data_IF_171295388834
#
_entry.id   IF_171295388834
#
_cell.length_a   1.000
_cell.length_b   1.000
_cell.length_c   1.000
_cell.angle_alpha   90.00
_cell.angle_beta   90.00
_cell.angle_gamma   90.00
#
_symmetry.space_group_name_H-M   'P 1'
#
loop_
_entity.id
_entity.type
_entity.pdbx_description
1 polymer ?
#
# COMPACT_ATOMS: atom_id res chain seq x y z
N UNK A 1 13.24 -18.77 -18.52
CA UNK A 1 13.00 -17.70 -19.58
C UNK A 1 11.61 -16.86 -20.06
N UNK A 2 11.11 -15.76 -19.28
CA UNK A 2 10.12 -15.42 -19.12
C UNK A 2 9.23 -15.14 -20.84
N UNK A 3 8.12 -15.68 -21.01
CA UNK A 3 7.25 -15.62 -22.69
C UNK A 3 6.31 -14.83 -22.26
N UNK A 4 5.87 -13.34 -22.52
CA UNK A 4 4.88 -12.70 -22.67
C UNK A 4 4.33 -12.79 -24.10
N UNK A 5 3.10 -13.15 -23.76
CA UNK A 5 1.73 -13.06 -25.08
C UNK A 5 1.07 -12.05 -25.15
N UNK A 6 0.83 -11.38 -26.56
CA UNK A 6 0.26 -10.40 -26.90
C UNK A 6 -1.32 -10.76 -26.28
N UNK A 7 -2.00 -9.35 -25.66
CA UNK A 7 -3.30 -9.50 -24.92
C UNK A 7 -4.50 -9.92 -26.46
N UNK A 8 -5.46 -10.31 -25.64
CA UNK A 8 -6.55 -10.25 -26.65
C UNK A 8 -6.26 -11.89 -27.67
N UNK A 9 -5.09 -12.15 -27.43
CA UNK A 9 -4.84 -13.70 -28.26
C UNK A 9 -5.11 -14.51 -27.51
N UNK A 10 -4.90 -15.82 -28.42
CA UNK A 10 -5.00 -16.95 -27.53
C UNK A 10 -3.52 -16.85 -26.31
N UNK A 11 -2.74 -16.76 -27.01
CA UNK A 11 -1.70 -16.74 -26.39
C UNK A 11 -1.02 -15.63 -25.33
N UNK A 12 -2.31 -14.85 -24.94
CA UNK A 12 -1.99 -13.80 -23.47
C UNK A 12 -1.81 -13.73 -22.82
N UNK A 13 -1.06 -12.83 -22.25
CA UNK A 13 -0.44 -13.26 -20.76
C UNK A 13 -1.43 -12.62 -19.72
N UNK A 14 -2.07 -13.01 -19.26
CA UNK A 14 -3.14 -12.46 -18.43
C UNK A 14 -3.30 -12.44 -16.72
N UNK A 15 -3.72 -10.68 -16.43
CA UNK A 15 -3.19 -10.83 -15.19
C UNK A 15 -4.45 -10.25 -14.40
N UNK A 16 -4.61 -10.44 -13.21
CA UNK A 16 -6.01 -10.70 -12.74
C UNK A 16 -5.75 -9.28 -11.48
N UNK A 17 -6.39 -8.02 -11.50
CA UNK A 17 -6.10 -7.41 -10.06
C UNK A 17 -7.40 -7.63 -9.05
N UNK A 18 -6.95 -8.01 -8.11
CA UNK A 18 -7.76 -7.82 -6.92
C UNK A 18 -7.65 -6.86 -6.16
N UNK A 19 -8.79 -5.70 -6.39
CA UNK A 19 -8.22 -4.27 -5.96
C UNK A 19 -8.04 -3.66 -7.58
N UNK A 20 -9.35 -2.38 -7.87
CA UNK A 20 -8.91 -1.85 -9.10
C UNK A 20 -8.83 -0.62 -8.37
N UNK A 21 -8.40 -0.20 -7.75
CA UNK A 21 -8.67 1.59 -6.98
C UNK A 21 -7.04 2.51 -7.89
N UNK A 22 -7.04 3.59 -7.37
CA UNK A 22 -5.72 3.71 -7.86
C UNK A 22 -4.37 3.30 -8.28
N UNK A 23 -4.20 2.71 -7.23
CA UNK A 23 -2.86 2.09 -7.29
C UNK A 23 -3.01 1.05 -8.61
N UNK A 24 -3.82 0.09 -7.85
CA UNK A 24 -4.35 -1.20 -9.70
C UNK A 24 -4.41 -0.71 -10.93
N UNK A 25 -4.65 1.31 -10.67
CA UNK A 25 -4.73 1.66 -12.34
C UNK A 25 -3.31 1.67 -12.57
N UNK A 26 -2.72 2.35 -11.89
CA UNK A 26 -1.22 2.12 -12.12
C UNK A 26 -0.56 0.79 -12.76
N UNK A 27 -0.99 0.21 -11.96
CA UNK A 27 -0.32 -1.61 -12.44
C UNK A 27 -0.79 -2.11 -13.68
N UNK A 28 -1.81 -1.77 -14.24
CA UNK A 28 -2.80 -2.34 -15.01
C UNK A 28 -1.82 -1.31 -16.21
N UNK A 29 -1.83 0.21 -16.11
CA UNK A 29 -1.35 0.79 -16.87
C UNK A 29 0.14 0.17 -16.81
N UNK A 30 1.11 0.06 -16.44
CA UNK A 30 2.68 -0.81 -16.61
C UNK A 30 2.44 -1.91 -16.76
N UNK A 31 1.11 -3.05 -16.79
CA UNK A 31 1.02 -4.45 -17.14
C UNK A 31 0.68 -3.82 -18.72
N UNK A 32 0.14 -2.82 -19.27
CA UNK A 32 -0.76 -2.80 -20.50
C UNK A 32 0.69 -2.47 -21.83
N UNK A 33 2.17 -1.83 -20.79
CA UNK A 33 3.46 -1.24 -21.75
C UNK A 33 3.84 -2.19 -22.26
N UNK A 34 3.43 -3.64 -21.41
CA UNK A 34 4.27 -4.84 -21.61
C UNK A 34 3.68 -5.53 -22.73
N UNK A 35 2.21 -5.51 -23.23
CA UNK A 35 1.35 -6.17 -24.04
C UNK A 35 0.38 -6.74 -23.17
N UNK A 36 0.61 -6.75 -21.68
CA UNK A 36 -0.09 -8.14 -21.06
C UNK A 36 -1.46 -7.43 -20.75
N UNK A 37 -2.32 -8.78 -20.92
CA UNK A 37 -3.49 -8.40 -20.57
C UNK A 37 -3.99 -8.74 -19.46
N UNK A 38 -5.18 -7.41 -18.93
CA UNK A 38 -5.23 -6.99 -17.80
C UNK A 38 -6.72 -6.86 -17.17
N UNK A 39 -7.70 -8.29 -16.27
CA UNK A 39 -9.10 -7.70 -15.47
C UNK A 39 -8.89 -7.35 -14.62
N UNK A 40 -9.90 -6.11 -14.13
CA UNK A 40 -9.73 -5.20 -13.10
C UNK A 40 -10.97 -6.33 -12.16
N UNK A 41 -11.09 -6.45 -10.89
CA UNK A 41 -11.75 -6.84 -9.75
C UNK A 41 -11.94 -6.27 -8.83
N UNK A 42 -13.34 -5.47 -8.83
CA UNK A 42 -13.24 -4.75 -7.50
C UNK A 42 -15.02 -5.01 -7.13
N UNK A 43 -15.25 -4.66 -6.13
CA UNK A 43 -16.73 -4.50 -5.49
C UNK A 43 -17.48 -3.22 -6.01
N UNK A 44 -16.88 -2.39 -6.71
CA UNK A 44 -18.27 -1.17 -6.94
C UNK A 44 -18.03 -1.36 -8.27
N UNK A 45 -18.30 -0.60 -9.28
CA UNK A 45 -18.19 -0.80 -10.90
C UNK A 45 -17.45 0.67 -11.03
N UNK A 46 -17.16 1.08 -12.53
CA UNK A 46 -16.45 1.73 -12.93
C UNK A 46 -15.08 2.44 -11.73
N UNK A 47 -14.46 1.47 -11.19
CA UNK A 47 -13.84 1.40 -10.59
C UNK A 47 -11.82 1.93 -11.48
N UNK A 48 -11.42 2.76 -10.60
CA UNK A 48 -10.33 3.43 -11.47
C UNK A 48 -9.33 2.83 -12.90
N UNK A 49 -9.10 1.24 -12.02
CA UNK A 49 -8.64 0.44 -13.23
C UNK A 49 -9.07 -0.41 -13.88
N UNK A 50 -10.55 -0.42 -13.91
CA UNK A 50 -11.52 -0.26 -15.16
C UNK A 50 -11.57 0.00 -16.15
N UNK A 51 -11.52 1.28 -15.89
CA UNK A 51 -11.75 2.30 -16.92
C UNK A 51 -10.15 2.07 -18.26
N UNK A 52 -8.85 0.89 -17.90
CA UNK A 52 -8.01 1.21 -18.94
C UNK A 52 -7.41 -0.38 -18.56
N UNK A 53 -8.37 -1.47 -17.95
CA UNK A 53 -8.56 -3.05 -18.09
C UNK A 53 -9.14 -3.08 -19.34
N UNK A 54 -9.10 -4.53 -19.63
CA UNK A 54 -9.05 -5.49 -20.78
C UNK A 54 -10.98 -5.77 -20.58
N UNK A 55 -10.90 -6.06 -19.72
CA UNK A 55 -12.27 -6.98 -18.94
C UNK A 55 -12.45 -6.13 -17.81
N UNK A 56 -13.58 -6.35 -16.79
CA UNK A 56 -13.82 -6.01 -15.48
C UNK A 56 -14.72 -6.85 -15.27
N UNK A 57 -14.63 -7.63 -13.73
CA UNK A 57 -15.68 -7.92 -12.55
C UNK A 57 -16.05 -7.00 -11.81
N UNK A 58 -17.57 -7.24 -10.97
CA UNK A 58 -18.15 -6.38 -10.08
C UNK A 58 -18.11 -7.44 -8.92
N UNK A 59 -17.49 -8.13 -7.90
CA UNK A 59 -17.96 -9.08 -7.17
C UNK A 59 -17.52 -8.31 -5.50
N UNK A 60 -18.08 -9.05 -4.57
CA UNK A 60 -17.64 -9.02 -3.34
C UNK A 60 -16.22 -10.07 -3.10
N UNK A 61 -15.47 -9.05 -3.11
CA UNK A 61 -13.93 -9.84 -3.03
C UNK A 61 -13.42 -11.09 -1.84
N UNK A 62 -14.46 -10.61 -0.52
CA UNK A 62 -14.40 -11.37 0.24
C UNK A 62 -15.60 -13.04 -0.18
N UNK A 63 -16.09 -13.03 -0.68
CA UNK A 63 -16.86 -14.23 -0.88
C UNK A 63 -15.65 -15.19 -2.09
N UNK A 64 -15.31 -16.15 -1.36
CA UNK A 64 -13.95 -17.00 -2.18
C UNK A 64 -14.62 -17.66 -3.24
N UNK A 65 -16.16 -18.06 -3.18
CA UNK A 65 -16.85 -19.02 -4.22
C UNK A 65 -17.07 -17.73 -5.56
N UNK A 66 -17.60 -16.79 -5.40
CA UNK A 66 -17.75 -15.83 -6.83
C UNK A 66 -15.92 -15.02 -6.66
N UNK A 67 -15.04 -15.00 -6.34
CA UNK A 67 -13.80 -15.26 -6.54
C UNK A 67 -13.36 -16.28 -7.36
N UNK A 68 -13.78 -17.05 -6.72
CA UNK A 68 -13.18 -18.63 -7.78
C UNK A 68 -14.23 -18.49 -9.02
N UNK A 69 -15.02 -18.49 -9.47
CA UNK A 69 -15.72 -18.33 -10.45
C UNK A 69 -15.01 -17.39 -11.50
N UNK A 70 -14.99 -16.01 -10.75
CA UNK A 70 -14.09 -15.51 -12.11
C UNK A 70 -12.94 -15.98 -12.54
N UNK A 71 -11.66 -16.23 -11.97
CA UNK A 71 -10.72 -16.97 -11.96
C UNK A 71 -10.94 -18.15 -12.96
N UNK A 72 -11.86 -18.67 -12.68
CA UNK A 72 -12.19 -20.39 -13.94
C UNK A 72 -12.33 -19.86 -15.18
N UNK A 73 -13.31 -18.29 -15.05
CA UNK A 73 -13.90 -17.51 -16.34
C UNK A 73 -12.67 -17.12 -17.02
N UNK A 74 -12.05 -16.43 -16.27
CA UNK A 74 -11.01 -15.34 -16.55
C UNK A 74 -9.70 -16.39 -17.15
N UNK A 75 -9.27 -17.64 -16.13
CA UNK A 75 -7.84 -18.18 -16.13
C UNK A 75 -6.40 -17.14 -16.87
N UNK A 76 -6.84 -16.33 -15.55
CA UNK A 76 -5.45 -15.98 -15.18
C UNK A 76 -4.33 -16.24 -15.02
N UNK A 77 -3.19 -15.81 -16.06
CA UNK A 77 -1.68 -16.78 -15.17
C UNK A 77 -0.81 -15.83 -14.15
N UNK A 78 -1.41 -14.76 -13.39
CA UNK A 78 -1.56 -14.01 -12.56
C UNK A 78 -2.36 -13.26 -11.67
N UNK A 79 -2.64 -13.67 -10.27
CA UNK A 79 -3.50 -12.79 -9.08
C UNK A 79 -3.04 -12.09 -8.91
N UNK A 80 -3.03 -10.75 -8.74
CA UNK A 80 -2.20 -9.41 -8.54
C UNK A 80 -3.39 -8.82 -7.19
N UNK A 81 -3.13 -9.19 -5.81
CA UNK A 81 -4.16 -8.71 -4.84
C UNK A 81 -3.91 -6.94 -4.67
N UNK A 82 -4.45 -6.22 -4.92
CA UNK A 82 -4.00 -4.75 -4.22
C UNK A 82 -4.76 -3.85 -3.25
N UNK A 83 -5.38 -5.09 -2.38
CA UNK A 83 -6.36 -4.42 -1.37
C UNK A 83 -6.20 -5.53 -0.40
N UNK A 84 -6.73 -5.37 0.75
CA UNK A 84 -6.70 -6.28 1.88
C UNK A 84 -8.25 -7.00 2.23
N UNK A 85 -8.81 -6.53 1.52
CA UNK A 85 -10.23 -6.75 1.62
C UNK A 85 -10.73 -7.90 0.52
N UNK A 86 -9.96 -9.27 0.73
CA UNK A 86 -10.01 -10.31 -0.25
C UNK A 86 -10.08 -11.39 0.50
N UNK A 87 -10.80 -12.46 -0.13
CA UNK A 87 -10.88 -13.99 0.85
C UNK A 87 -9.71 -14.73 0.49
N UNK A 88 -9.00 -14.46 1.29
CA UNK A 88 -7.29 -15.13 1.28
C UNK A 88 -7.24 -16.74 1.47
N UNK A 89 -8.26 -17.55 2.24
CA UNK A 89 -7.92 -18.70 2.08
C UNK A 89 -8.33 -19.51 1.07
N UNK A 90 -8.97 -18.77 0.27
CA UNK A 90 -9.10 -18.85 -1.57
C UNK A 90 -8.29 -18.51 -2.39
N UNK A 91 -7.41 -17.51 -1.99
CA UNK A 91 -5.82 -17.44 -2.79
C UNK A 91 -4.96 -18.76 -2.67
N UNK A 92 -5.33 -18.94 -0.95
CA UNK A 92 -4.29 -20.47 -0.73
C UNK A 92 -4.63 -21.48 -1.97
N UNK A 93 -5.79 -21.59 -1.49
CA UNK A 93 -6.06 -22.84 -2.63
C UNK A 93 -5.87 -22.53 -3.78
N UNK A 94 -6.17 -21.50 -4.56
CA UNK A 94 -5.84 -21.26 -5.93
C UNK A 94 -4.43 -21.09 -5.90
N UNK A 95 -3.33 -21.14 -4.89
CA UNK A 95 -2.08 -21.15 -5.17
C UNK A 95 -1.69 -22.46 -5.03
N UNK A 96 -2.17 -23.48 -4.50
CA UNK A 96 -2.07 -24.76 -4.31
C UNK A 96 -2.14 -25.46 -5.33
N UNK A 97 -3.17 -24.88 -6.51
CA UNK A 97 -3.73 -25.40 -7.37
C UNK A 97 -2.86 -25.27 -8.79
N UNK A 98 -1.87 -24.35 -8.36
CA UNK A 98 -1.09 -23.93 -9.52
C UNK A 98 -1.20 -22.86 -9.88
N UNK A 99 -1.60 -21.83 -9.91
CA UNK A 99 -2.14 -20.45 -9.99
C UNK A 99 -1.14 -19.44 -9.03
N UNK A 100 -0.58 -18.15 -10.03
CA UNK A 100 0.47 -17.75 -9.48
C UNK A 100 -0.47 -16.61 -8.89
N UNK A 101 -0.25 -16.68 -7.36
CA UNK A 101 -0.55 -14.93 -6.55
C UNK A 101 0.46 -14.61 -6.12
N UNK A 102 0.26 -12.95 -6.38
CA UNK A 102 1.53 -11.88 -6.20
C UNK A 102 1.44 -11.30 -5.17
N UNK A 103 2.16 -10.96 -4.26
CA UNK A 103 3.56 -11.95 -4.52
C UNK A 103 3.77 -13.51 -4.31
N UNK A 104 2.74 -13.77 -2.83
CA UNK A 104 2.05 -15.12 -2.90
C UNK A 104 1.30 -14.66 -1.74
N UNK A 105 0.19 -16.17 -2.17
CA UNK A 105 -1.09 -16.04 -0.93
C UNK A 105 -1.08 -16.11 0.68
N UNK A 106 0.72 -16.46 0.84
CA UNK A 106 1.16 -16.47 2.06
C UNK A 106 1.19 -15.38 2.86
N UNK A 107 1.73 -14.38 1.77
CA UNK A 107 2.20 -13.04 2.45
C UNK A 107 1.44 -12.32 2.09
N UNK A 108 -0.39 -12.23 1.26
CA UNK A 108 -1.07 -11.41 1.28
C UNK A 108 -1.98 -11.40 2.47
N UNK A 109 -2.31 -13.06 2.86
CA UNK A 109 -2.46 -13.44 4.14
C UNK A 109 -1.83 -13.08 5.38
N UNK A 110 -0.77 -12.87 5.95
CA UNK A 110 0.12 -12.96 7.19
C UNK A 110 -0.69 -11.07 6.93
N UNK A 111 -0.07 -10.08 6.03
CA UNK A 111 0.01 -8.59 6.13
C UNK A 111 -1.41 -8.19 5.97
N UNK A 112 -2.23 -9.06 6.17
CA UNK A 112 -3.77 -8.72 6.48
C UNK A 112 -4.21 -8.72 7.87
N UNK A 113 -3.08 -9.14 8.42
CA UNK A 113 -3.19 -9.85 9.86
C UNK A 113 -1.99 -9.39 11.11
N UNK A 114 -2.79 -7.72 11.56
CA UNK A 114 -1.60 -7.16 11.77
C UNK A 114 -1.11 -8.46 13.39
N UNK A 115 -1.50 -9.42 13.79
CA UNK A 115 -0.65 -10.38 14.46
C UNK A 115 0.05 -10.94 13.97
N UNK A 116 -0.12 -12.01 12.43
CA UNK A 116 0.77 -12.29 11.98
C UNK A 116 2.16 -12.02 11.75
N UNK A 117 1.71 -10.63 11.25
CA UNK A 117 2.64 -9.77 10.70
C UNK A 117 3.79 -9.33 11.72
N UNK A 118 3.57 -8.88 12.85
CA UNK A 118 4.13 -8.57 14.14
C UNK A 118 4.41 -10.02 15.11
N UNK A 119 4.22 -10.82 14.90
CA UNK A 119 5.06 -12.24 15.30
C UNK A 119 6.32 -12.60 14.16
N UNK A 120 5.44 -12.42 12.93
CA UNK A 120 7.12 -12.71 12.18
C UNK A 120 7.98 -11.74 12.30
N UNK A 121 8.01 -10.70 12.26
CA UNK A 121 8.81 -9.44 12.57
C UNK A 121 9.50 -9.80 13.99
N UNK A 122 9.06 -9.56 15.21
CA UNK A 122 9.83 -9.35 16.44
C UNK A 122 9.71 -11.10 17.20
N UNK A 123 9.17 -12.00 16.80
CA UNK A 123 9.52 -13.60 17.11
C UNK A 123 10.14 -14.31 16.46
N UNK A 124 9.93 -14.44 15.41
CA UNK A 124 10.73 -15.14 14.21
C UNK A 124 11.95 -14.61 13.56
N UNK A 125 11.68 -13.63 12.96
CA UNK A 125 12.91 -12.41 12.95
C UNK A 125 13.85 -11.90 13.58
N UNK A 126 13.40 -11.62 14.88
CA UNK A 126 13.72 -11.11 16.06
C UNK A 126 14.83 -9.34 15.70
N UNK A 127 13.23 -9.03 14.62
CA UNK A 127 13.57 -7.33 14.22
C UNK A 127 13.31 -6.23 15.42
N UNK A 128 13.86 -5.21 15.72
CA UNK A 128 12.76 -4.53 16.34
C UNK A 128 11.88 -3.95 15.86
N UNK A 129 11.06 -3.71 17.24
CA UNK A 129 9.22 -3.51 17.12
C UNK A 129 8.83 -2.79 17.95
N UNK A 130 7.68 -1.86 17.75
CA UNK A 130 7.41 -1.49 19.02
C UNK A 130 7.42 -2.42 19.84
N UNK A 131 6.64 -2.30 21.61
CA UNK A 131 6.23 -3.24 22.57
C UNK A 131 5.15 -3.26 21.95
N UNK A 132 4.36 -4.51 21.98
CA UNK A 132 3.09 -4.96 21.56
C UNK A 132 2.25 -5.93 22.77
N UNK A 133 0.99 -6.37 23.26
CA UNK A 133 0.46 -7.50 23.56
C UNK A 133 -1.20 -7.18 22.95
N UNK A 134 -1.29 -8.45 22.73
CA UNK A 134 -3.25 -8.95 22.13
C UNK A 134 -3.83 -9.19 22.96
N UNK A 135 -5.39 -8.90 22.66
CA UNK A 135 -6.13 -9.06 23.74
C UNK A 135 -7.20 -9.25 22.46
N UNK A 136 -8.50 -10.39 23.52
CA UNK A 136 -9.28 -10.76 22.65
C UNK A 136 -10.52 -10.22 23.69
N UNK A 137 -10.49 -9.55 24.73
CA UNK A 137 -11.80 -9.39 25.81
C UNK A 137 -11.19 -8.07 26.35
N UNK A 138 -12.06 -7.61 26.93
CA UNK A 138 -11.92 -6.16 27.57
C UNK A 138 -10.92 -5.88 28.55
N UNK A 139 -10.95 -7.39 29.28
CA UNK A 139 -10.34 -7.17 30.69
C UNK A 139 -8.94 -7.43 30.08
N UNK A 140 -8.49 -8.51 29.27
CA UNK A 140 -7.22 -8.69 28.69
C UNK A 140 -7.11 -7.37 27.84
N UNK A 141 -7.34 -6.66 27.21
CA UNK A 141 -7.20 -5.44 26.62
C UNK A 141 -6.51 -4.16 27.82
N UNK A 142 -7.76 -4.39 28.93
CA UNK A 142 -7.01 -3.25 30.36
C UNK A 142 -5.35 -4.05 30.66
N UNK A 143 -5.42 -5.41 30.86
CA UNK A 143 -4.15 -6.01 31.49
C UNK A 143 -3.04 -5.30 30.52
N UNK A 144 -3.23 -5.52 28.94
CA UNK A 144 -2.50 -5.51 27.99
C UNK A 144 -1.96 -3.80 28.03
N UNK A 145 -2.65 -2.79 28.30
CA UNK A 145 -2.48 -1.52 28.03
C UNK A 145 -1.61 -1.08 29.60
N UNK A 146 -2.17 -1.77 30.81
CA UNK A 146 -1.55 -1.74 32.32
C UNK A 146 0.32 -2.14 32.05
N UNK A 147 0.27 -3.23 31.28
CA UNK A 147 1.76 -3.46 31.03
C UNK A 147 2.25 -2.94 30.13
N UNK A 148 1.96 -2.25 29.15
CA UNK A 148 2.47 -1.52 28.12
C UNK A 148 2.54 0.18 28.90
N UNK A 149 1.63 0.56 29.29
CA UNK A 149 2.13 1.68 29.80
C UNK A 149 1.45 2.68 29.04
N UNK A 150 1.56 3.89 29.56
CA UNK A 150 0.60 5.91 28.55
C UNK A 150 1.89 5.95 28.56
N UNK A 151 1.88 6.78 26.82
CA UNK A 151 0.83 6.56 26.12
C UNK A 151 1.47 5.23 25.52
N UNK A 152 -0.01 4.60 24.72
CA UNK A 152 -0.02 3.21 23.66
C UNK A 152 -1.36 3.66 22.96
N UNK A 153 -1.23 3.03 21.33
CA UNK A 153 -2.21 2.70 20.70
C UNK A 153 -2.84 1.18 20.67
N UNK A 154 -4.28 1.75 20.33
CA UNK A 154 -4.62 0.34 20.12
C UNK A 154 -5.27 0.07 18.99
N UNK A 155 -5.12 -1.04 17.71
CA UNK A 155 -5.59 -1.27 17.04
C UNK A 155 -6.73 -2.52 16.78
N UNK A 156 -7.68 -2.90 16.17
CA UNK A 156 -7.83 -3.74 15.42
C UNK A 156 -7.17 -4.68 14.67
N UNK A 157 -6.87 -6.03 14.82
CA UNK A 157 -5.92 -6.89 14.29
C UNK A 157 -6.19 -6.98 12.72
N UNK A 158 -7.18 -6.74 12.10
CA UNK A 158 -7.97 -6.69 10.88
C UNK A 158 -8.40 -5.35 10.72
N UNK A 159 -7.53 -4.62 10.21
CA UNK A 159 -8.02 -3.08 9.82
C UNK A 159 -7.28 -2.55 9.31
N UNK A 160 -7.50 -1.12 8.36
CA UNK A 160 -6.60 -0.73 7.35
C UNK A 160 -6.77 1.10 7.65
N UNK A 161 -6.04 1.98 7.09
CA UNK A 161 -6.39 3.55 7.63
C UNK A 161 -7.05 3.95 8.39
N UNK A 162 -6.15 3.46 9.62
CA UNK A 162 -6.81 3.90 11.26
C UNK A 162 -7.44 3.85 11.81
N UNK A 163 -8.75 2.94 11.03
CA UNK A 163 -10.07 3.15 11.49
C UNK A 163 -10.04 1.63 12.49
N UNK A 164 -10.65 2.44 13.85
CA UNK A 164 -11.08 1.79 15.21
C UNK A 164 -8.95 1.76 15.89
N UNK A 165 -8.41 3.30 15.31
CA UNK A 165 -7.21 3.03 16.01
C UNK A 165 -7.37 3.71 17.01
N UNK A 166 -7.21 4.03 18.16
CA UNK A 166 -7.00 4.77 19.24
C UNK A 166 -5.51 5.23 19.83
N UNK A 167 -5.20 6.28 20.05
CA UNK A 167 -3.64 6.98 20.78
C UNK A 167 -4.48 6.92 22.47
N UNK A 168 -3.80 6.20 23.39
CA UNK A 168 -4.31 6.20 24.82
C UNK A 168 -3.49 6.70 25.23
N UNK A 169 -3.80 8.37 26.23
CA UNK A 169 -2.81 8.85 26.83
C UNK A 169 -3.46 8.65 28.89
N UNK A 170 -4.22 7.86 28.77
CA UNK A 170 -4.98 7.53 30.00
C UNK A 170 -5.70 6.70 30.66
N UNK A 171 -6.31 6.07 31.71
CA UNK A 171 -7.29 4.92 31.96
C UNK A 171 -8.83 5.58 31.47
N UNK A 172 -9.10 6.81 31.66
CA UNK A 172 -10.27 7.45 31.37
C UNK A 172 -10.70 6.77 30.09
N UNK A 173 -9.74 7.07 28.91
CA UNK A 173 -9.88 6.56 27.28
C UNK A 173 -10.29 5.26 27.42
N UNK A 174 -9.95 4.57 28.07
CA UNK A 174 -9.64 2.68 27.80
C UNK A 174 -11.33 2.54 27.52
N UNK A 175 -12.37 2.56 28.17
CA UNK A 175 -13.62 2.19 27.69
C UNK A 175 -14.11 2.44 25.88
N UNK A 176 -14.25 3.29 25.75
CA UNK A 176 -14.51 4.39 24.68
C UNK A 176 -13.09 3.44 23.57
N UNK A 177 -12.07 3.91 23.72
CA UNK A 177 -11.15 3.07 23.04
C UNK A 177 -11.52 1.45 22.55
N UNK A 178 -11.67 0.66 23.34
CA UNK A 178 -11.99 -0.63 23.19
C UNK A 178 -13.27 -0.24 22.21
N UNK A 179 -14.66 0.07 22.77
CA UNK A 179 -15.52 0.29 22.14
C UNK A 179 -15.14 0.65 20.59
N UNK A 180 -14.53 1.79 20.14
CA UNK A 180 -13.84 2.07 19.18
C UNK A 180 -13.10 1.18 18.61
N UNK A 181 -11.93 0.19 18.88
CA UNK A 181 -11.67 -0.71 17.64
C UNK A 181 -12.35 -1.86 18.03
N UNK A 182 -13.65 -2.21 18.65
CA UNK A 182 -14.66 -3.27 18.31
C UNK A 182 -15.89 -2.48 16.44
N UNK A 183 -15.77 -1.49 16.70
CA UNK A 183 -16.34 -1.36 15.65
C UNK A 183 -15.65 -1.05 13.77
N UNK A 184 -14.30 -0.80 14.44
CA UNK A 184 -13.22 -0.61 13.26
C UNK A 184 -12.64 -1.78 12.83
N UNK A 185 -13.33 -2.71 12.89
CA UNK A 185 -12.59 -4.38 12.87
C UNK A 185 -13.41 -4.61 11.11
N UNK A 186 -12.82 -4.73 9.76
CA UNK A 186 -13.19 -5.20 8.80
C UNK A 186 -13.73 -6.90 9.03
N UNK A 187 -13.65 -7.90 9.87
CA UNK A 187 -14.01 -9.06 10.08
C UNK A 187 -14.95 -8.56 11.30
N UNK A 188 -15.61 -7.65 11.83
CA UNK A 188 -16.35 -7.45 13.12
C UNK A 188 -15.85 -7.08 13.99
N UNK A 189 -16.28 -6.96 15.41
CA UNK A 189 -15.81 -7.34 17.14
C UNK A 189 -14.49 -8.56 16.61
N UNK A 190 -13.60 -7.86 17.71
CA UNK A 190 -12.66 -9.30 17.71
C UNK A 190 -11.13 -8.50 18.63
N UNK A 191 -10.36 -9.41 18.29
CA UNK A 191 -9.10 -9.18 18.42
C UNK A 191 -8.73 -8.04 18.21
N UNK A 192 -7.81 -7.37 19.67
CA UNK A 192 -6.91 -6.19 19.23
C UNK A 192 -5.26 -5.98 19.44
N UNK A 193 -4.20 -5.50 18.70
CA UNK A 193 -3.39 -5.50 19.23
C UNK A 193 -3.01 -3.56 19.92
N UNK A 194 -2.25 -4.06 21.26
CA UNK A 194 -1.69 -2.69 22.03
C UNK A 194 -0.22 -2.51 21.45
N UNK A 195 -0.03 -1.25 21.09
CA UNK A 195 1.54 -1.26 21.35
C UNK A 195 1.80 0.23 21.91
N UNK A 196 3.41 0.02 22.24
CA UNK A 196 3.84 1.29 22.65
C UNK A 196 4.10 2.13 21.67
N UNK A 197 3.96 3.58 22.09
CA UNK A 197 4.42 4.41 21.10
C UNK A 197 5.52 4.74 21.38
N UNK A 198 6.26 4.34 19.96
CA UNK A 198 7.68 4.37 19.24
C UNK A 198 7.74 6.01 19.40
N UNK A 199 9.06 6.77 20.04
CA UNK A 199 9.22 7.94 19.27
C UNK A 199 10.55 7.74 18.21
N UNK A 200 10.28 8.63 17.53
CA UNK A 200 10.98 8.61 16.23
C UNK A 200 11.03 10.03 15.76
N UNK A 201 12.37 10.59 14.91
CA UNK A 201 12.39 11.39 14.54
C UNK A 201 11.59 11.65 13.06
N UNK A 202 11.70 10.34 12.47
CA UNK A 202 10.71 10.67 11.17
C UNK A 202 10.23 9.25 10.27
N UNK A 203 9.30 8.71 9.98
CA UNK A 203 9.01 7.33 9.47
C UNK A 203 9.03 7.30 8.01
N UNK A 204 9.40 6.41 7.42
CA UNK A 204 9.69 6.10 6.01
C UNK A 204 8.91 4.96 5.49
N UNK A 205 8.49 5.00 4.13
CA UNK A 205 8.24 3.68 3.48
C UNK A 205 9.82 3.34 2.52
N UNK A 206 9.82 2.21 2.97
CA UNK A 206 11.16 1.67 2.11
C UNK A 206 10.58 0.63 1.29
N UNK A 207 10.12 1.37 0.21
CA UNK A 207 9.97 0.33 -1.51
C UNK A 207 10.85 -0.68 -1.70
N UNK A 208 10.84 -2.09 -1.30
CA UNK A 208 11.47 -2.98 -1.50
C UNK A 208 10.97 -3.92 -2.76
N UNK A 209 11.90 -4.19 -3.78
CA UNK A 209 11.40 -5.20 -4.37
C UNK A 209 12.28 -6.79 -4.83
N UNK A 210 11.13 -8.11 -4.53
CA UNK A 210 11.73 -9.00 -4.64
C UNK A 210 11.88 -9.53 -6.18
N UNK A 211 12.68 -9.80 -6.78
CA UNK A 211 12.75 -9.83 -8.25
C UNK A 211 13.95 -11.19 -8.85
N UNK A 212 13.88 -11.70 -9.91
CA UNK A 212 14.45 -13.13 -10.32
C UNK A 212 15.97 -12.51 -10.24
N UNK A 213 16.06 -11.60 -9.87
CA UNK A 213 17.93 -11.29 -9.87
C UNK A 213 18.39 -10.33 -8.59
N UNK A 214 17.08 -10.57 -7.43
CA UNK A 214 17.59 -10.46 -6.26
C UNK A 214 16.57 -9.35 -5.50
N UNK A 215 16.76 -9.19 -4.70
CA UNK A 215 16.26 -7.64 -3.89
C UNK A 215 16.80 -6.79 -3.85
N UNK A 216 16.09 -5.91 -4.54
CA UNK A 216 16.07 -4.15 -4.40
C UNK A 216 15.45 -3.10 -4.12
N UNK A 217 15.88 -2.13 -3.40
CA UNK A 217 15.62 -1.28 -3.03
C UNK A 217 15.06 0.13 -3.63
N UNK A 218 13.80 1.27 -3.88
CA UNK A 218 13.89 2.72 -4.00
C UNK A 218 14.79 2.84 -3.11
N UNK A 219 15.00 4.33 -3.24
CA UNK A 219 15.63 5.24 -2.33
C UNK A 219 14.44 5.65 -1.25
N UNK A 220 14.44 5.87 0.21
CA UNK A 220 13.76 5.81 1.20
C UNK A 220 12.68 7.07 0.89
N UNK A 221 11.40 7.03 0.91
CA UNK A 221 10.48 7.58 0.51
C UNK A 221 10.01 8.41 2.02
N UNK A 222 10.37 9.56 2.52
CA UNK A 222 9.49 10.34 3.44
C UNK A 222 8.00 10.33 3.48
N UNK A 223 7.41 10.69 4.16
CA UNK A 223 5.90 11.41 4.22
C UNK A 223 5.36 11.40 5.28
N UNK A 224 3.82 12.21 5.09
CA UNK A 224 3.03 13.14 5.95
C UNK A 224 1.91 12.19 5.91
N UNK A 225 1.80 12.32 7.35
CA UNK A 225 0.08 11.33 7.60
C UNK A 225 -0.51 12.79 8.47
N UNK A 226 -1.96 12.27 8.16
CA UNK A 226 -2.89 13.35 9.24
C UNK A 226 -3.97 11.96 9.07
N UNK A 227 -4.44 12.32 10.70
CA UNK A 227 -5.20 11.47 11.29
C UNK A 227 -5.11 9.95 10.73
N UNK A 228 -3.67 9.70 10.01
CA UNK A 228 -3.80 7.87 9.65
C UNK A 228 -4.02 8.21 8.27
N UNK A 229 -4.36 9.18 7.71
CA UNK A 229 -4.05 9.38 6.17
C UNK A 229 -3.04 10.10 5.35
N UNK A 230 -2.64 9.66 4.41
CA UNK A 230 -1.66 9.66 3.71
C UNK A 230 -1.73 11.54 3.00
N UNK A 231 -0.74 12.58 3.18
CA UNK A 231 -1.34 13.79 2.69
C UNK A 231 0.15 14.00 1.05
N UNK A 232 1.06 13.40 1.78
CA UNK A 232 2.34 14.22 1.27
C UNK A 232 3.47 13.39 1.19
N UNK A 233 4.28 13.07 -0.20
CA UNK A 233 5.60 11.98 0.10
C UNK A 233 6.71 12.56 -0.70
N UNK A 234 7.44 12.71 0.03
CA UNK A 234 8.63 12.46 -1.24
C UNK A 234 9.93 11.67 -1.05
N UNK A 235 10.99 11.87 -1.83
CA UNK A 235 12.08 10.69 -1.93
C UNK A 235 13.49 11.90 -2.46
N UNK A 236 14.46 11.63 -2.09
CA UNK A 236 14.95 10.80 -1.26
C UNK A 236 14.45 11.22 0.20
N UNK A 237 14.36 10.61 1.39
CA UNK A 237 14.42 10.85 2.66
C UNK A 237 15.71 10.90 3.29
N UNK A 238 16.27 11.83 3.26
CA UNK A 238 17.70 11.93 3.97
C UNK A 238 17.40 11.04 5.01
N UNK A 239 18.88 10.35 5.27
CA UNK A 239 19.00 9.44 6.79
C UNK A 239 20.77 9.54 6.95
N UNK A 240 20.75 8.70 8.22
CA UNK A 240 22.25 8.20 8.18
C UNK A 240 22.60 7.29 7.13
N UNK A 241 23.94 6.74 6.82
CA UNK A 241 24.10 5.51 5.96
C UNK A 241 24.00 4.67 6.89
N UNK A 242 23.81 4.85 7.95
CA UNK A 242 24.04 3.34 9.12
C UNK A 242 22.27 2.84 9.59
N UNK A 243 21.60 4.02 9.10
CA UNK A 243 19.80 3.60 9.33
C UNK A 243 19.33 3.44 8.05
N UNK A 244 20.64 3.78 6.99
CA UNK A 244 19.89 3.22 5.68
C UNK A 244 20.04 1.74 5.20
N UNK A 245 21.40 1.32 6.00
CA UNK A 245 21.82 0.15 5.77
C UNK A 245 20.92 -0.85 6.79
N UNK A 246 20.65 -0.31 8.45
CA UNK A 246 19.40 -1.23 9.32
C UNK A 246 18.31 -1.27 8.62
N UNK A 247 17.70 -0.64 7.63
CA UNK A 247 16.42 -0.53 6.94
C UNK A 247 16.62 -1.52 5.98
N UNK A 248 17.57 -1.46 5.02
CA UNK A 248 17.42 -2.40 4.13
C UNK A 248 17.81 -3.65 4.45
N UNK A 249 18.26 -4.06 5.71
CA UNK A 249 18.39 -5.24 6.43
C UNK A 249 17.21 -5.68 6.63
N UNK A 250 16.96 -4.87 7.93
CA UNK A 250 14.96 -5.00 8.19
C UNK A 250 14.42 -5.54 6.96
N UNK A 251 13.82 -4.57 5.80
CA UNK A 251 13.20 -4.69 4.86
C UNK A 251 13.65 -5.99 3.98
N UNK A 252 15.07 -6.71 3.64
CA UNK A 252 15.27 -7.67 3.01
C UNK A 252 14.84 -9.17 4.06
N UNK A 253 15.01 -8.93 5.16
CA UNK A 253 14.71 -10.03 6.17
C UNK A 253 12.81 -10.62 6.20
N UNK A 254 12.16 -9.31 6.08
CA UNK A 254 10.74 -9.10 5.89
C UNK A 254 10.41 -9.97 4.94
N UNK A 255 10.75 -9.50 3.67
CA UNK A 255 10.57 -9.79 2.22
C UNK A 255 11.04 -10.93 1.97
N UNK A 256 11.90 -11.82 2.26
CA UNK A 256 12.52 -13.09 2.30
C UNK A 256 11.67 -13.94 2.81
N UNK A 257 11.05 -13.78 4.08
CA UNK A 257 10.89 -14.29 4.74
C UNK A 257 8.64 -14.55 4.37
N UNK A 258 8.47 -13.49 3.80
CA UNK A 258 7.17 -13.42 3.29
C UNK A 258 7.15 -14.30 2.14
N UNK A 259 7.99 -13.97 1.19
CA UNK A 259 8.51 -14.81 0.14
C UNK A 259 7.88 -14.44 -1.47
N UNK A 260 8.02 -15.02 -2.42
CA UNK A 260 7.42 -14.34 -3.87
C UNK A 260 8.00 -13.60 -4.19
N UNK A 261 7.82 -13.00 -5.72
CA UNK A 261 8.14 -12.13 -6.54
C UNK A 261 7.25 -10.65 -6.77
N UNK A 262 7.42 -9.37 -6.16
CA UNK A 262 6.69 -8.66 -6.34
C UNK A 262 7.14 -6.88 -5.17
N UNK A 263 6.69 -6.03 -5.25
CA UNK A 263 6.87 -4.81 -4.92
C UNK A 263 6.68 -4.83 -3.66
N UNK A 264 7.08 -4.73 -2.18
CA UNK A 264 6.89 -4.40 -0.51
C UNK A 264 7.05 -3.16 -0.16
N UNK A 265 6.01 -2.32 0.00
CA UNK A 265 6.39 -1.55 1.08
C UNK A 265 6.21 -1.44 2.13
N UNK A 266 7.80 -1.81 2.97
CA UNK A 266 8.08 -1.64 4.27
C UNK A 266 7.88 -0.05 4.95
N UNK A 267 7.40 -0.18 5.79
CA UNK A 267 7.52 0.85 6.75
C UNK A 267 8.10 0.96 7.56
N UNK A 268 8.92 1.93 7.99
CA UNK A 268 9.75 2.17 9.69
C UNK A 268 9.76 3.16 9.89
N UNK A 269 10.39 3.21 11.63
CA UNK A 269 10.27 4.28 12.44
C UNK A 269 11.85 4.42 12.69
N UNK A 270 12.50 5.55 12.31
CA UNK A 270 13.60 6.34 12.13
C UNK A 270 13.98 7.07 13.63
N UNK A 271 14.86 6.55 14.27
CA UNK A 271 15.37 7.60 15.59
C UNK A 271 16.99 7.30 15.74
N UNK A 272 17.59 8.74 15.25
CA UNK A 272 18.99 8.40 14.75
C UNK A 272 19.27 7.49 14.15
N UNK A 273 20.41 6.42 14.62
CA UNK A 273 20.68 5.39 13.54
C UNK A 273 19.73 4.14 13.71
N UNK A 274 18.56 3.97 14.96
CA UNK A 274 18.00 3.16 15.32
C UNK A 274 17.03 2.61 14.36
N UNK A 275 16.31 1.84 13.69
CA UNK A 275 15.21 1.72 13.08
C UNK A 275 14.45 0.22 13.46
N UNK A 276 13.32 0.72 13.27
CA UNK A 276 12.58 0.00 14.40
C UNK A 276 11.26 -0.31 12.76
N UNK A 277 11.45 -1.51 12.45
CA UNK A 277 9.94 -2.15 11.85
C UNK A 277 8.49 -1.92 12.77
N UNK A 278 7.69 -0.97 11.36
CA UNK A 278 6.20 -0.86 11.86
C UNK A 278 5.21 -1.78 11.30
N UNK A 279 5.14 -1.92 9.99
CA UNK A 279 4.49 -1.96 9.05
C UNK A 279 5.41 -2.54 7.84
N UNK A 280 4.35 -3.98 7.16
CA UNK A 280 4.60 -3.96 5.80
C UNK A 280 3.19 -4.03 4.83
N UNK A 281 3.06 -3.68 3.64
CA UNK A 281 2.41 -4.01 2.59
C UNK A 281 2.94 -5.08 1.45
N UNK A 282 2.69 -6.11 1.08
CA UNK A 282 3.12 -6.82 -0.22
C UNK A 282 2.53 -6.56 -1.42
N UNK A 283 2.32 -4.94 -1.38
CA UNK A 283 2.00 -4.35 -3.02
C UNK A 283 2.29 -2.85 -2.77
N UNK A 284 2.40 -1.96 -4.20
CA UNK A 284 2.55 -0.75 -4.32
C UNK A 284 1.81 0.26 -2.89
N UNK A 285 2.51 1.08 -3.06
CA UNK A 285 2.07 1.82 -1.22
C UNK A 285 1.98 3.23 -1.84
N UNK A 286 0.69 3.78 -1.22
CA UNK A 286 0.49 5.09 -1.39
C UNK A 286 1.35 6.33 -1.40
N UNK A 287 2.20 5.92 -0.83
CA UNK A 287 3.57 7.10 -0.55
C UNK A 287 4.35 6.65 -1.63
N UNK A 288 4.34 5.55 -2.19
CA UNK A 288 5.19 5.21 -3.33
C UNK A 288 4.74 6.09 -4.69
N UNK A 289 3.56 6.87 -5.00
CA UNK A 289 3.25 7.63 -6.08
C UNK A 289 4.35 8.40 -6.57
N UNK A 290 5.49 9.17 -5.28
CA UNK A 290 6.32 9.69 -5.66
C UNK A 290 6.78 9.64 -6.71
N UNK A 291 7.11 8.19 -6.49
CA UNK A 291 8.39 7.15 -7.87
C UNK A 291 7.71 7.45 -9.48
N UNK A 292 6.66 8.29 -9.13
CA UNK A 292 5.95 7.93 -10.82
C UNK A 292 6.95 9.20 -11.53
N UNK A 293 7.43 10.32 -10.87
CA UNK A 293 8.03 11.11 -11.34
C UNK A 293 9.78 11.04 -10.85
N UNK A 294 9.80 10.74 -9.72
CA UNK A 294 11.20 10.38 -9.38
C UNK A 294 12.55 10.00 -9.73
N UNK A 295 11.52 8.85 -10.29
CA UNK A 295 13.24 7.84 -11.19
C UNK A 295 12.51 6.73 -11.90
N UNK A 296 12.94 6.14 -12.73
CA UNK A 296 12.90 5.75 -14.13
C UNK A 296 11.88 4.76 -14.13
N UNK A 297 12.37 3.88 -13.26
CA UNK A 297 10.68 2.48 -13.20
C UNK A 297 9.96 3.22 -11.75
N UNK A 298 8.93 3.55 -12.03
CA UNK A 298 8.17 3.26 -11.21
C UNK A 298 7.33 2.37 -9.99
N UNK A 299 7.44 2.35 -8.55
CA UNK A 299 6.85 1.28 -8.04
C UNK A 299 5.93 0.32 -8.74
N UNK A 300 5.22 0.56 -9.32
CA UNK A 300 4.24 0.10 -10.24
C UNK A 300 4.38 -0.65 -11.52
N UNK A 301 5.61 -0.33 -12.27
CA UNK A 301 6.82 -0.70 -12.86
C UNK A 301 7.84 -1.90 -12.37
N UNK A 302 8.24 -1.65 -11.26
CA UNK A 302 9.18 -2.33 -10.70
C UNK A 302 8.30 -3.83 -10.33
N UNK A 303 7.16 -3.22 -9.86
CA UNK A 303 6.07 -4.55 -9.23
C UNK A 303 5.69 -5.61 -10.10
N UNK A 304 5.43 -5.20 -11.43
CA UNK A 304 4.90 -5.94 -12.88
C UNK A 304 6.33 -6.84 -13.53
N UNK A 305 7.63 -5.73 -13.33
CA UNK A 305 8.54 -6.34 -13.68
C UNK A 305 9.19 -8.25 -12.73
N UNK A 306 8.58 -7.47 -11.57
CA UNK A 306 8.76 -8.49 -10.57
C UNK A 306 8.40 -10.03 -10.35
N UNK A 307 7.38 -9.58 -10.59
CA UNK A 307 6.05 -10.78 -10.37
C UNK A 307 5.60 -11.10 -11.81
N UNK A 308 6.29 -11.16 -13.40
CA UNK A 308 6.57 -11.32 -14.70
C UNK A 308 8.03 -12.28 -14.97
N UNK A 309 8.92 -11.78 -13.84
CA UNK A 309 10.24 -12.81 -13.58
C UNK A 309 10.66 -11.92 -14.71
N UNK A 310 10.83 -10.56 -14.60
CA UNK A 310 11.75 -9.44 -15.47
C UNK A 310 12.67 -9.22 -14.25
N UNK A 311 13.88 -8.74 -14.66
CA UNK A 311 14.93 -8.65 -13.72
C UNK A 311 14.66 -7.24 -13.43
N UNK A 312 15.23 -6.63 -12.57
CA UNK A 312 14.72 -5.11 -11.93
C UNK A 312 16.37 -4.21 -12.55
N UNK A 313 17.41 -5.08 -12.53
CA UNK A 313 18.78 -4.91 -13.05
C UNK A 313 19.33 -3.44 -12.72
N UNK A 314 18.65 -2.45 -11.96
CA UNK A 314 19.12 -1.08 -11.03
C UNK A 314 17.33 -0.25 -11.19
N UNK A 315 17.76 0.88 -10.10
CA UNK A 315 16.91 1.98 -9.91
C UNK A 315 17.58 3.22 -9.95
N UNK A 316 17.27 3.90 -10.99
CA UNK A 316 17.66 5.36 -11.21
C UNK A 316 16.72 6.74 -10.81
N UNK A 317 17.23 7.13 -9.73
CA UNK A 317 16.23 8.57 -9.17
C UNK A 317 16.51 9.31 -10.38
N UNK A 318 16.19 10.42 -10.69
CA UNK A 318 16.79 11.65 -11.42
C UNK A 318 16.85 12.51 -10.55
N UNK A 319 16.23 13.01 -9.03
CA UNK A 319 16.58 14.12 -7.88
C UNK A 319 15.15 13.94 -7.12
N UNK A 320 15.43 15.07 -6.36
CA UNK A 320 14.31 15.61 -5.31
C UNK A 320 13.13 15.20 -6.04
N UNK A 321 12.06 15.01 -5.31
CA UNK A 321 10.64 14.93 -5.79
C UNK A 321 9.51 14.78 -4.37
N UNK A 322 8.61 14.84 -4.97
CA UNK A 322 7.50 15.19 -4.03
C UNK A 322 5.91 14.59 -4.85
N UNK A 323 4.93 14.46 -3.85
CA UNK A 323 3.63 14.05 -4.30
C UNK A 323 2.99 14.39 -2.89
N UNK A 324 1.57 15.33 -3.44
CA UNK A 324 0.73 15.81 -2.93
C UNK A 324 -0.80 15.29 -3.07
N UNK A 325 -1.43 15.07 -2.48
CA UNK A 325 -2.95 14.60 -2.42
C UNK A 325 -3.92 15.93 -3.21
N UNK A 326 -4.80 15.16 -3.92
CA UNK A 326 -5.99 16.27 -4.17
C UNK A 326 -7.02 15.61 -3.79
N UNK A 327 -7.28 16.12 -2.19
CA UNK A 327 -8.45 15.58 -1.48
C UNK A 327 -9.44 16.90 -0.77
N UNK A 328 -10.61 16.84 -1.90
CA UNK A 328 -11.94 18.01 -1.96
C UNK A 328 -12.57 16.80 -0.51
N UNK A 329 -13.37 17.58 -0.17
CA UNK A 329 -14.31 17.16 0.86
C UNK A 329 -15.68 17.77 -0.02
N UNK A 330 -16.60 17.09 -0.26
CA UNK A 330 -17.89 16.87 -1.24
C UNK A 330 -18.46 15.64 -1.11
N UNK A 331 -20.03 15.63 -1.43
CA UNK A 331 -20.29 14.17 -1.97
C UNK A 331 -21.20 14.57 -3.64
N UNK A 332 -20.93 13.74 -4.25
CA UNK A 332 -21.17 13.44 -5.99
C UNK A 332 -20.62 12.63 -6.02
N UNK A 333 -21.21 12.11 -7.42
CA UNK A 333 -21.70 11.21 -8.50
C UNK A 333 -21.17 11.50 -9.58
N UNK A 334 -20.90 12.58 -9.89
CA UNK A 334 -20.32 13.67 -11.13
C UNK A 334 -19.20 14.64 -11.20
N UNK A 335 -18.40 14.40 -10.71
CA UNK A 335 -16.94 14.57 -10.33
C UNK A 335 -16.54 14.93 -11.47
N UNK A 336 -15.83 16.56 -11.65
CA UNK A 336 -15.51 17.16 -12.53
C UNK A 336 -14.11 18.29 -11.60
N UNK A 337 -12.90 18.41 -12.61
CA UNK A 337 -11.88 18.93 -12.32
C UNK A 337 -11.73 19.95 -12.93
N UNK A 338 -11.86 21.28 -12.17
CA UNK A 338 -11.43 22.87 -13.00
C UNK A 338 -9.78 22.89 -12.18
N UNK A 339 -9.16 24.02 -13.04
CA UNK A 339 -7.98 24.59 -13.14
C UNK A 339 -6.74 23.50 -13.13
N UNK A 340 -6.94 22.14 -13.99
CA UNK A 340 -5.98 21.25 -14.08
C UNK A 340 -4.81 21.95 -14.38
N UNK A 341 -4.91 22.92 -15.30
CA UNK A 341 -4.04 23.25 -16.52
C UNK A 341 -2.76 23.82 -15.36
N UNK A 342 -3.29 24.69 -14.50
CA UNK A 342 -2.13 25.45 -13.13
C UNK A 342 -1.63 24.33 -12.42
N UNK A 343 -1.81 23.00 -12.46
CA UNK A 343 -1.25 22.06 -11.87
C UNK A 343 -0.26 21.30 -12.72
N UNK A 344 0.01 21.23 -14.10
CA UNK A 344 0.89 20.70 -15.01
C UNK A 344 2.11 21.79 -15.95
N UNK A 345 3.02 21.27 -15.87
CA UNK A 345 4.07 22.33 -16.30
C UNK A 345 5.42 20.89 -16.68
N UNK A 346 6.75 21.68 -16.60
CA UNK A 346 7.81 20.87 -17.00
C UNK A 346 8.52 20.09 -15.99
N UNK A 347 8.23 20.50 -14.49
CA UNK A 347 8.64 19.65 -13.62
C UNK A 347 6.96 19.18 -12.41
N UNK A 348 6.52 19.50 -12.82
CA UNK A 348 4.84 19.23 -12.80
C UNK A 348 4.15 18.25 -13.70
N UNK A 349 3.42 17.22 -12.98
CA UNK A 349 2.75 15.58 -13.35
C UNK A 349 1.18 16.30 -12.25
N UNK A 350 0.34 15.18 -12.87
CA UNK A 350 -1.03 15.29 -11.85
C UNK A 350 -1.69 13.73 -12.85
N UNK A 351 -1.94 12.99 -11.22
CA UNK A 351 -2.69 11.77 -11.85
C UNK A 351 -4.26 11.94 -11.39
N UNK A 352 -4.84 12.08 -11.92
CA UNK A 352 -6.93 11.94 -11.93
C UNK A 352 -6.64 10.92 -11.77
N UNK A 353 -7.49 10.01 -10.57
CA UNK A 353 -7.52 8.76 -9.94
C UNK A 353 -9.12 7.87 -11.33
N UNK A 354 -9.87 9.09 -11.44
CA UNK A 354 -11.22 8.81 -12.01
C UNK A 354 -12.00 8.04 -11.15
N UNK A 355 -11.90 8.46 -9.66
CA UNK A 355 -13.41 7.58 -8.95
C UNK A 355 -14.66 8.23 -9.34
N UNK A 356 -15.70 7.20 -9.26
CA UNK A 356 -16.71 7.54 -10.04
C UNK A 356 -17.40 8.46 -9.05
N UNK A 357 -17.56 8.33 -7.89
CA UNK A 357 -17.96 9.02 -6.44
C UNK A 357 -17.10 9.29 -5.52
N UNK A 358 -17.76 10.72 -4.96
CA UNK A 358 -17.19 10.79 -3.48
C UNK A 358 -18.12 11.33 -2.63
N UNK A 359 -18.01 10.68 -1.38
CA UNK A 359 -18.95 10.60 -0.45
C UNK A 359 -17.93 11.38 1.25
N UNK A 360 -17.98 12.60 1.42
CA UNK A 360 -17.24 12.95 2.45
C UNK A 360 -16.05 13.60 2.01
N UNK A 361 -14.82 12.69 2.56
CA UNK A 361 -13.11 13.02 2.43
C UNK A 361 -12.78 12.45 1.38
N UNK A 362 -12.54 12.06 0.24
CA UNK A 362 -11.70 11.08 -0.28
C UNK A 362 -10.19 11.58 -1.52
N UNK A 363 -9.77 10.97 -1.11
CA UNK A 363 -8.22 11.23 -2.32
C UNK A 363 -8.80 11.21 -3.79
N UNK A 364 -8.79 12.21 -4.48
CA UNK A 364 -9.01 12.18 -5.94
C UNK A 364 -8.04 12.09 -7.10
N UNK A 365 -7.18 12.40 -6.87
CA UNK A 365 -5.99 12.66 -7.02
C UNK A 365 -4.36 12.65 -6.34
N UNK A 366 -3.39 13.22 -7.25
CA UNK A 366 -1.90 13.29 -6.60
C UNK A 366 -1.52 14.32 -7.81
N UNK A 367 -1.07 15.27 -7.17
CA UNK A 367 -0.20 16.28 -7.82
C UNK A 367 1.17 15.99 -7.76
N UNK A 368 2.44 15.99 -8.42
CA UNK A 368 3.57 15.24 -8.98
C UNK A 368 4.54 16.36 -8.84
N UNK A 369 5.66 16.52 -8.32
CA UNK A 369 6.90 17.54 -8.31
C UNK A 369 8.14 17.02 -8.59
N UNK A 370 9.10 17.95 -9.33
CA UNK A 370 10.45 17.75 -8.90
C UNK A 370 10.90 19.01 -8.65
N UNK A 371 11.92 19.29 -7.83
CA UNK A 371 12.72 20.34 -7.98
C UNK A 371 14.76 20.45 -7.36
N UNK A 372 14.89 21.30 -7.34
CA UNK A 372 16.70 20.98 -6.45
C UNK A 372 16.29 20.48 -4.92
N UNK A 373 15.80 20.69 -4.48
CA UNK A 373 15.86 20.34 -2.72
C UNK A 373 14.69 19.65 -2.84
N UNK A 374 14.26 18.70 -1.84
CA UNK A 374 13.00 18.19 -1.51
C UNK A 374 11.77 19.38 -1.02
N UNK A 375 12.25 20.28 0.03
CA UNK A 375 11.67 21.07 0.57
C UNK A 375 10.84 21.30 -0.44
N UNK A 376 11.75 21.96 -1.46
CA UNK A 376 11.09 23.13 -3.23
C UNK A 376 9.83 21.91 -4.03
N UNK A 377 10.35 20.58 -3.36
CA UNK A 377 9.82 19.92 -4.50
C UNK A 377 8.22 19.55 -3.42
N UNK A 378 8.00 19.51 -2.26
CA UNK A 378 6.66 19.29 -1.44
C UNK A 378 5.88 20.66 -1.51
N UNK A 379 6.97 21.88 -1.34
CA UNK A 379 5.58 22.72 -1.58
C UNK A 379 4.93 23.14 -3.15
N UNK A 380 6.07 22.56 -4.15
CA UNK A 380 5.63 22.63 -5.46
C UNK A 380 4.75 21.34 -5.68
N UNK A 381 4.36 20.66 -5.01
CA UNK A 381 3.56 19.47 -5.23
C UNK A 381 2.13 20.08 -4.30
N UNK A 382 2.38 20.12 -3.20
CA UNK A 382 1.28 20.83 -2.55
C UNK A 382 0.75 22.23 -3.26
N UNK A 383 1.11 23.16 -3.94
CA UNK A 383 0.51 24.01 -4.87
C UNK A 383 0.04 23.83 -5.30
N UNK A 384 0.78 22.83 -6.70
CA UNK A 384 0.18 22.46 -7.85
C UNK A 384 -1.50 21.56 -7.55
N UNK A 385 -1.36 20.65 -6.18
CA UNK A 385 -2.59 20.09 -5.93
C UNK A 385 -3.69 20.88 -5.15
N UNK A 386 -3.29 22.35 -4.18
CA UNK A 386 -4.25 23.19 -4.25
C UNK A 386 -4.94 24.25 -5.11
N UNK A 387 -3.85 23.90 -6.42
CA UNK A 387 -4.80 24.59 -7.89
C UNK A 387 -5.74 23.85 -8.01
N UNK A 388 -6.00 22.50 -8.56
CA UNK A 388 -6.95 22.05 -8.88
C UNK A 388 -8.32 22.20 -7.98
N UNK A 389 -9.43 22.54 -8.76
CA UNK A 389 -10.56 22.82 -7.97
C UNK A 389 -11.45 21.22 -8.57
N UNK A 390 -12.15 20.57 -7.35
CA UNK A 390 -13.11 19.42 -7.55
C UNK A 390 -14.92 20.26 -7.12
N UNK A 391 -15.22 19.76 -8.79
CA UNK A 391 -16.70 20.32 -8.35
C UNK A 391 -17.68 18.92 -8.15
N UNK A 392 -19.02 19.30 -7.83
CA UNK A 392 -19.46 18.12 -8.50
C UNK A 392 -21.13 17.78 -8.35
#
# INVERSE_FOLDING_TARGET
MTLLGTALRRAATRVMLLGSGELGKEVAIECQRLGVEVIAVDRYADAPAMHVAHRSHVINMLDGDALRRVVELEKPHYIVPEIEAIATDMLIQLEEEGLNVVPCARATKLTMNREGIRRLAAEELQLPTSTYRFADSESLFREAVAAIGYPCIVKPVMSSSGKGQTFIRSAEQLAQAWEYAQQGGRAGAGRVIVEGVVKFDFEITLLTVSAVDGVHFCAPVGHRQEDGDYRESWQPQQMSPLALERAQEIARKVVLALGGYGLFGVELFVCGDEVIFSEVSPRPHDTGMVTLISQDLSEFALHVRAFLGLPVGGIRQYGPAASAVILPQLTSQNVTFDNVQNAVGADLQIRLFGKPEIDGSRRLGVALATAESVVDAIERAKHAAGQVKVQG
#
